data_IF_109693143818
#
_entry.id   IF_109693143818
#
_cell.length_a   1.000
_cell.length_b   1.000
_cell.length_c   1.000
_cell.angle_alpha   90.00
_cell.angle_beta   90.00
_cell.angle_gamma   90.00
#
_symmetry.space_group_name_H-M   'P 1'
#
loop_
_entity.id
_entity.type
_entity.pdbx_description
1 polymer ?
#
# COMPACT_ATOMS: atom_id res chain seq x y z
N UNK A 1 -27.24 69.38 18.98
CA UNK A 1 -27.04 68.18 19.99
C UNK A 1 -27.59 66.73 20.00
N UNK A 2 -26.96 65.85 19.37
CA UNK A 2 -26.81 64.67 20.01
C UNK A 2 -26.05 64.17 18.96
N UNK A 3 -25.37 63.48 20.30
CA UNK A 3 -23.75 62.65 19.93
C UNK A 3 -23.92 61.56 18.87
N UNK A 4 -22.55 61.23 18.17
CA UNK A 4 -22.13 59.67 17.48
C UNK A 4 -22.23 58.52 18.42
N UNK A 5 -22.90 57.65 18.15
CA UNK A 5 -22.66 56.61 19.25
C UNK A 5 -21.42 55.76 18.59
N UNK A 6 -20.02 55.39 19.45
CA UNK A 6 -19.03 54.85 19.00
C UNK A 6 -19.63 53.64 18.76
N UNK A 7 -19.07 52.21 18.21
CA UNK A 7 -18.97 51.16 18.25
C UNK A 7 -17.64 50.60 19.66
N UNK A 8 -17.80 50.18 20.02
CA UNK A 8 -17.14 49.30 20.61
C UNK A 8 -17.20 47.50 20.14
N UNK A 9 -15.57 47.71 20.17
CA UNK A 9 -14.66 46.12 19.36
C UNK A 9 -14.93 45.37 20.99
N UNK A 10 -15.53 44.29 20.85
CA UNK A 10 -14.73 43.02 21.24
C UNK A 10 -15.04 41.89 21.06
N UNK A 11 -14.22 40.66 20.71
CA UNK A 11 -14.15 39.38 19.91
C UNK A 11 -14.21 38.63 21.15
N UNK A 12 -15.63 37.79 20.61
CA UNK A 12 -15.61 36.78 21.52
C UNK A 12 -16.11 35.37 20.49
N UNK A 13 -15.24 34.08 20.48
CA UNK A 13 -15.73 32.69 20.30
C UNK A 13 -17.21 32.07 19.54
N UNK A 14 -16.88 32.21 17.89
CA UNK A 14 -18.08 30.91 17.59
C UNK A 14 -17.15 31.03 15.91
N UNK A 15 -16.08 30.15 15.79
CA UNK A 15 -15.23 29.43 14.73
C UNK A 15 -14.67 28.09 14.93
N UNK A 16 -15.77 27.14 15.64
CA UNK A 16 -14.75 25.63 15.45
C UNK A 16 -15.81 24.83 14.90
N UNK A 17 -16.30 25.88 13.06
CA UNK A 17 -16.42 24.15 12.67
C UNK A 17 -15.82 24.50 10.94
N UNK A 18 -15.21 23.84 10.01
CA UNK A 18 -14.14 23.21 9.39
C UNK A 18 -12.87 23.83 9.16
N UNK A 19 -11.82 22.58 10.30
CA UNK A 19 -10.51 22.65 9.74
C UNK A 19 -10.30 20.98 10.22
N UNK A 20 -11.04 20.09 9.99
CA UNK A 20 -10.14 19.00 9.20
C UNK A 20 -10.60 18.65 7.50
N UNK A 21 -9.44 17.57 6.92
CA UNK A 21 -9.27 17.71 5.78
C UNK A 21 -8.28 18.36 4.96
N UNK A 22 -6.77 17.53 4.81
CA UNK A 22 -5.60 18.05 4.66
C UNK A 22 -4.30 17.89 5.36
N UNK A 23 -4.10 16.79 6.11
CA UNK A 23 -2.86 16.60 6.25
C UNK A 23 -2.10 15.31 5.70
N UNK A 24 -1.78 15.32 4.59
CA UNK A 24 -0.69 14.52 3.65
C UNK A 24 0.63 15.49 3.10
N UNK A 25 1.60 15.21 3.11
CA UNK A 25 3.05 15.94 3.17
C UNK A 25 3.48 16.62 3.62
N UNK A 26 4.29 16.28 4.84
CA UNK A 26 5.00 17.77 5.58
C UNK A 26 6.80 16.70 5.87
N UNK A 27 6.58 15.47 5.25
CA UNK A 27 8.09 14.92 4.91
C UNK A 27 9.27 14.99 4.27
N UNK A 28 8.68 15.53 3.18
CA UNK A 28 10.01 15.15 1.68
C UNK A 28 10.05 16.68 1.29
N UNK A 29 9.80 17.67 2.20
CA UNK A 29 10.26 19.44 1.91
C UNK A 29 11.33 19.64 2.44
N UNK A 30 11.83 19.23 2.99
CA UNK A 30 13.11 20.06 4.49
C UNK A 30 14.42 19.22 4.30
N UNK A 31 15.03 18.97 3.42
CA UNK A 31 16.08 18.25 3.21
C UNK A 31 17.21 19.21 1.85
N UNK A 32 16.59 19.62 0.87
CA UNK A 32 16.60 20.34 -0.26
C UNK A 32 17.51 22.04 0.08
N UNK A 33 16.61 22.49 0.27
CA UNK A 33 16.98 24.20 0.74
C UNK A 33 17.60 24.27 1.69
N UNK A 34 17.70 23.34 3.12
CA UNK A 34 18.79 24.06 4.05
C UNK A 34 20.27 23.84 2.99
N UNK A 35 20.30 22.98 2.38
CA UNK A 35 21.74 22.91 1.73
C UNK A 35 21.87 23.81 1.42
N UNK A 36 21.50 24.52 0.62
CA UNK A 36 21.73 25.87 -0.38
C UNK A 36 22.03 27.18 0.18
N UNK A 37 21.17 26.93 1.57
CA UNK A 37 21.40 28.81 1.96
C UNK A 37 22.45 28.76 3.38
N UNK A 38 23.67 27.64 3.29
CA UNK A 38 24.40 27.59 4.30
C UNK A 38 25.88 26.91 4.22
N UNK A 39 26.44 27.63 2.21
CA UNK A 39 27.75 27.01 2.05
C UNK A 39 28.57 28.16 2.54
N UNK A 40 28.27 29.33 3.49
CA UNK A 40 29.47 29.81 3.97
C UNK A 40 29.82 30.15 5.25
N UNK A 41 29.67 29.28 5.84
CA UNK A 41 30.09 29.40 7.25
C UNK A 41 30.71 28.04 8.02
N UNK A 42 31.43 27.52 7.35
CA UNK A 42 32.78 26.53 7.78
C UNK A 42 33.90 26.77 7.20
N UNK A 43 34.45 27.79 7.75
CA UNK A 43 36.04 27.82 7.48
C UNK A 43 36.58 28.55 8.89
N UNK A 44 37.87 27.92 9.59
CA UNK A 44 37.96 28.32 10.41
C UNK A 44 37.50 27.30 11.92
N UNK A 45 38.31 25.80 11.95
CA UNK A 45 39.15 25.23 12.73
C UNK A 45 39.86 24.03 12.32
N UNK A 46 41.58 23.74 12.78
CA UNK A 46 41.96 22.80 12.30
C UNK A 46 41.62 20.93 12.78
N UNK A 47 42.21 20.25 11.76
CA UNK A 47 41.92 18.58 11.42
C UNK A 47 42.62 18.13 12.63
N UNK A 48 42.25 17.04 13.58
CA UNK A 48 42.43 15.96 13.79
C UNK A 48 41.20 15.24 14.15
N UNK A 49 41.59 13.61 13.30
CA UNK A 49 40.60 12.74 13.11
C UNK A 49 39.43 12.03 14.39
N UNK A 50 38.56 12.05 14.18
CA UNK A 50 37.78 11.02 14.05
C UNK A 50 35.97 10.83 13.89
N UNK A 51 35.49 10.82 12.97
CA UNK A 51 34.30 10.96 12.79
C UNK A 51 33.53 9.61 12.70
N UNK A 52 33.15 9.69 14.42
CA UNK A 52 32.30 8.63 14.07
C UNK A 52 30.79 8.53 13.98
N UNK A 53 29.88 7.53 13.41
CA UNK A 53 28.34 7.39 13.18
C UNK A 53 27.32 8.34 14.16
N UNK A 54 26.48 8.80 13.10
CA UNK A 54 24.90 8.53 13.94
C UNK A 54 24.48 9.29 14.72
N UNK A 55 23.28 9.81 15.04
CA UNK A 55 22.36 9.12 15.60
C UNK A 55 21.12 8.58 15.01
N UNK A 56 20.47 7.23 14.47
CA UNK A 56 20.20 6.36 15.35
C UNK A 56 19.55 6.51 16.55
N UNK A 57 18.93 7.93 16.96
CA UNK A 57 18.46 7.80 18.64
C UNK A 57 16.90 8.05 18.76
N UNK A 58 16.37 8.19 17.54
CA UNK A 58 14.76 8.35 18.33
C UNK A 58 14.67 7.00 17.76
N UNK A 59 15.01 5.74 16.92
CA UNK A 59 14.29 4.38 16.84
C UNK A 59 14.65 3.30 17.82
N UNK A 60 15.98 3.36 18.44
CA UNK A 60 16.15 2.21 19.78
C UNK A 60 15.65 2.70 20.90
N UNK A 61 14.90 4.22 21.29
CA UNK A 61 14.14 4.41 22.69
C UNK A 61 13.15 3.30 23.06
N UNK A 62 12.28 2.38 22.15
CA UNK A 62 10.85 2.05 22.06
C UNK A 62 11.32 0.65 22.16
N UNK A 63 12.59 -0.11 21.31
CA UNK A 63 13.18 -1.33 21.65
C UNK A 63 13.53 -2.02 23.03
N UNK A 64 13.92 -1.10 23.60
CA UNK A 64 14.51 -1.60 25.51
C UNK A 64 13.41 -1.52 26.18
N UNK A 65 12.00 -2.06 25.88
CA UNK A 65 11.07 -2.76 26.99
C UNK A 65 11.18 -3.83 26.91
N UNK A 66 12.25 -4.97 27.47
CA UNK A 66 12.03 -6.19 27.62
C UNK A 66 11.08 -6.31 28.66
N UNK A 67 10.12 -7.00 28.70
CA UNK A 67 9.97 -8.38 29.76
C UNK A 67 9.99 -9.70 29.05
N UNK A 68 10.52 -11.02 30.02
CA UNK A 68 10.10 -11.88 29.55
C UNK A 68 8.98 -12.18 29.53
N UNK A 69 8.72 -13.39 28.90
CA UNK A 69 7.66 -14.35 28.12
C UNK A 69 7.02 -15.09 28.93
N UNK A 70 6.56 -14.84 29.77
CA UNK A 70 5.75 -15.85 30.90
C UNK A 70 4.70 -16.65 29.65
N UNK A 71 4.52 -18.19 29.43
CA UNK A 71 3.52 -18.65 28.76
C UNK A 71 2.85 -18.87 29.88
N UNK A 72 1.65 -18.60 30.24
CA UNK A 72 0.25 -18.63 30.55
C UNK A 72 -0.98 -19.26 29.51
N UNK A 73 -1.10 -20.37 29.34
CA UNK A 73 -2.19 -20.87 28.44
C UNK A 73 -3.72 -20.46 28.86
N UNK A 74 -3.90 -19.46 28.10
CA UNK A 74 -5.27 -19.15 27.95
C UNK A 74 -6.26 -19.92 27.09
N UNK A 75 -7.01 -20.72 27.75
CA UNK A 75 -7.98 -21.73 27.60
C UNK A 75 -8.99 -20.58 26.64
N UNK A 76 -9.36 -20.36 25.84
CA UNK A 76 -10.25 -20.32 25.10
C UNK A 76 -11.55 -21.36 25.02
N UNK A 77 -12.33 -20.53 25.79
CA UNK A 77 -13.51 -21.27 25.73
C UNK A 77 -14.49 -21.01 24.39
N UNK A 78 -14.70 -22.25 23.86
CA UNK A 78 -15.42 -22.73 22.58
C UNK A 78 -17.26 -22.51 23.40
N UNK A 79 -17.83 -21.05 22.84
CA UNK A 79 -18.68 -20.59 22.80
C UNK A 79 -19.27 -20.72 21.39
N UNK A 80 -19.45 -21.35 20.60
CA UNK A 80 -19.86 -21.37 19.24
C UNK A 80 -21.52 -22.40 18.56
N UNK A 81 -22.41 -21.63 19.27
CA UNK A 81 -23.37 -22.46 18.62
C UNK A 81 -23.09 -22.33 16.80
N UNK A 82 -23.25 -23.50 16.00
CA UNK A 82 -23.15 -23.41 14.68
C UNK A 82 -24.69 -22.60 14.14
N UNK A 83 -24.38 -21.67 13.75
CA UNK A 83 -25.16 -20.83 12.36
C UNK A 83 -25.31 -22.11 11.41
N UNK A 84 -26.23 -22.63 11.14
CA UNK A 84 -26.61 -23.28 10.21
C UNK A 84 -26.90 -22.51 8.79
N UNK A 85 -25.71 -21.91 8.48
CA UNK A 85 -25.84 -21.43 6.81
C UNK A 85 -26.12 -22.44 6.11
N UNK A 86 -27.20 -22.45 5.64
CA UNK A 86 -27.65 -23.39 4.75
C UNK A 86 -26.55 -23.35 3.49
N UNK A 87 -26.11 -24.14 2.75
CA UNK A 87 -24.99 -24.57 1.80
C UNK A 87 -26.19 -23.90 0.30
N UNK A 88 -26.10 -22.60 0.28
CA UNK A 88 -26.01 -21.67 -1.15
C UNK A 88 -25.12 -22.27 -1.83
N UNK A 89 -25.30 -23.19 -2.95
CA UNK A 89 -23.96 -23.52 -4.21
C UNK A 89 -23.98 -22.44 -4.93
N UNK A 90 -22.41 -22.33 -4.51
CA UNK A 90 -21.75 -21.68 -5.03
C UNK A 90 -21.92 -21.01 -7.13
N UNK A 91 -22.40 -20.14 -7.28
CA UNK A 91 -22.51 -19.89 -8.71
C UNK A 91 -21.33 -19.70 -9.45
N UNK A 92 -20.09 -20.25 -9.20
CA UNK A 92 -19.40 -20.07 -9.99
C UNK A 92 -19.06 -20.22 -11.85
N UNK A 93 -20.20 -20.83 -12.14
CA UNK A 93 -20.28 -20.72 -13.94
C UNK A 93 -20.42 -19.34 -14.12
N UNK A 94 -21.70 -18.74 -13.54
CA UNK A 94 -22.33 -17.26 -13.92
C UNK A 94 -21.20 -16.41 -13.41
N UNK A 95 -20.13 -16.40 -12.40
CA UNK A 95 -18.93 -15.56 -12.57
C UNK A 95 -18.18 -15.45 -13.91
N UNK A 96 -18.16 -16.27 -14.32
CA UNK A 96 -16.95 -16.33 -16.26
C UNK A 96 -17.65 -15.57 -17.07
N UNK A 97 -18.84 -15.29 -17.02
CA UNK A 97 -19.33 -13.94 -17.63
C UNK A 97 -18.96 -12.58 -17.76
N UNK A 98 -18.20 -12.49 -16.57
CA UNK A 98 -17.91 -11.35 -15.73
C UNK A 98 -16.54 -11.13 -15.61
N UNK A 99 -15.33 -12.14 -15.09
CA UNK A 99 -14.50 -12.52 -14.94
C UNK A 99 -13.67 -12.44 -15.86
N UNK A 100 -13.54 -12.62 -17.23
CA UNK A 100 -13.29 -12.37 -18.48
C UNK A 100 -11.66 -12.48 -18.76
N UNK A 101 -11.05 -12.84 -19.55
CA UNK A 101 -9.72 -12.39 -20.07
C UNK A 101 -9.63 -11.15 -20.77
N UNK A 102 -11.00 -10.79 -21.28
CA UNK A 102 -11.06 -9.56 -22.25
C UNK A 102 -11.48 -8.40 -20.67
N UNK A 103 -11.92 -8.70 -19.40
CA UNK A 103 -12.08 -7.73 -18.57
C UNK A 103 -10.88 -7.67 -17.50
N UNK A 104 -9.83 -8.24 -17.83
CA UNK A 104 -8.54 -8.86 -17.11
C UNK A 104 -7.79 -7.74 -18.06
N UNK A 105 -7.86 -7.35 -19.51
CA UNK A 105 -7.22 -6.58 -20.11
C UNK A 105 -7.80 -5.21 -20.11
N UNK A 106 -8.77 -5.37 -19.84
CA UNK A 106 -9.52 -3.83 -20.15
C UNK A 106 -9.06 -3.15 -18.72
N UNK A 107 -9.09 -3.96 -17.67
CA UNK A 107 -8.50 -3.30 -16.25
C UNK A 107 -7.07 -2.98 -16.34
N UNK A 108 -6.60 -4.19 -16.88
CA UNK A 108 -4.68 -3.40 -16.53
C UNK A 108 -4.56 -2.50 -17.80
N UNK A 109 -5.48 -2.47 -19.10
CA UNK A 109 -5.44 -0.80 -19.25
C UNK A 109 -5.87 0.21 -19.02
N UNK A 110 -6.97 0.36 -18.18
CA UNK A 110 -7.48 1.50 -17.55
C UNK A 110 -6.21 1.46 -16.32
N UNK A 111 -6.08 0.54 -15.15
CA UNK A 111 -5.12 1.01 -14.24
C UNK A 111 -3.65 1.69 -14.68
N UNK A 112 -3.30 1.36 -15.90
CA UNK A 112 -1.51 1.88 -16.54
C UNK A 112 -1.84 2.79 -17.47
N UNK A 113 -2.77 3.47 -17.56
CA UNK A 113 -3.48 4.38 -19.21
C UNK A 113 -2.79 5.35 -18.55
N UNK A 114 -2.74 6.27 -17.83
CA UNK A 114 -2.41 7.23 -17.40
C UNK A 114 -0.46 7.35 -17.62
N UNK A 115 0.15 6.08 -18.41
CA UNK A 115 1.54 5.73 -18.31
C UNK A 115 1.46 5.47 -20.06
N UNK A 116 1.76 6.45 -20.49
CA UNK A 116 2.10 5.91 -22.05
C UNK A 116 2.99 5.36 -22.57
N UNK A 117 3.86 6.42 -21.85
CA UNK A 117 5.33 5.33 -22.70
C UNK A 117 5.81 4.40 -22.02
N UNK A 118 6.41 3.52 -22.04
CA UNK A 118 6.86 1.86 -21.72
C UNK A 118 8.17 2.32 -20.59
N UNK A 119 9.22 3.27 -20.99
CA UNK A 119 10.21 3.72 -20.15
C UNK A 119 9.69 4.67 -18.64
N UNK A 120 8.55 4.99 -18.53
CA UNK A 120 8.02 5.34 -17.28
C UNK A 120 6.68 4.32 -16.51
N UNK A 121 6.63 3.42 -17.84
CA UNK A 121 5.96 1.93 -16.86
C UNK A 121 7.04 1.35 -16.12
N UNK A 122 7.95 0.98 -16.31
CA UNK A 122 9.48 0.65 -15.98
C UNK A 122 9.56 1.35 -14.13
N UNK A 123 9.88 2.07 -14.42
CA UNK A 123 9.86 3.03 -12.78
C UNK A 123 9.04 4.10 -13.34
N UNK A 124 7.84 4.20 -12.82
CA UNK A 124 6.88 5.58 -12.73
C UNK A 124 7.53 6.66 -12.15
N UNK A 125 7.30 7.66 -12.13
CA UNK A 125 7.71 9.18 -11.47
C UNK A 125 6.85 9.59 -10.77
N UNK A 126 6.97 10.39 -9.71
CA UNK A 126 6.20 10.28 -8.24
C UNK A 126 5.10 10.71 -8.64
N UNK A 127 5.15 11.94 -9.67
CA UNK A 127 3.60 12.74 -10.48
C UNK A 127 2.60 11.57 -10.99
N UNK A 128 3.23 10.45 -11.73
CA UNK A 128 2.21 9.81 -12.04
C UNK A 128 1.58 8.73 -10.95
N UNK A 129 2.52 8.01 -10.57
CA UNK A 129 2.02 7.29 -9.20
C UNK A 129 0.99 8.16 -8.29
N UNK A 130 0.83 9.42 -8.47
CA UNK A 130 -0.03 9.95 -7.69
C UNK A 130 -1.63 9.49 -8.01
N UNK A 131 -1.88 8.91 -8.79
CA UNK A 131 -3.01 8.20 -9.50
C UNK A 131 -3.63 7.54 -8.64
N UNK A 132 -2.78 6.54 -8.13
CA UNK A 132 -2.79 5.11 -7.43
C UNK A 132 -3.08 5.97 -5.81
N UNK A 133 -2.10 6.34 -5.39
CA UNK A 133 -1.56 6.51 -4.08
C UNK A 133 -2.89 7.88 -3.56
N UNK A 134 -3.12 8.71 -4.69
CA UNK A 134 -3.99 9.67 -3.58
C UNK A 134 -5.58 9.16 -4.20
N UNK A 135 -6.55 10.03 -3.13
CA UNK A 135 -7.86 9.83 -3.69
C UNK A 135 -8.26 10.91 -4.31
N UNK A 136 -9.11 10.48 -5.71
CA UNK A 136 -9.40 11.42 -6.47
C UNK A 136 -11.17 10.88 -6.74
N UNK A 137 -11.70 11.57 -7.05
CA UNK A 137 -13.19 11.13 -6.93
C UNK A 137 -13.42 10.97 -8.20
N UNK A 138 -13.06 11.47 -9.54
CA UNK A 138 -13.39 11.19 -10.47
C UNK A 138 -12.75 9.67 -10.98
N UNK A 139 -11.55 9.47 -10.95
CA UNK A 139 -11.02 8.29 -10.85
C UNK A 139 -11.43 6.97 -10.09
N UNK A 140 -12.24 7.63 -8.99
CA UNK A 140 -13.13 6.02 -8.05
C UNK A 140 -14.30 6.13 -8.62
N UNK A 141 -15.33 7.48 -9.40
CA UNK A 141 -16.22 7.02 -9.73
C UNK A 141 -15.83 6.03 -11.18
N UNK A 142 -14.86 6.03 -11.60
CA UNK A 142 -14.52 5.36 -13.11
C UNK A 142 -14.28 4.22 -12.51
N UNK A 143 -13.89 3.81 -11.36
CA UNK A 143 -13.56 2.27 -10.86
C UNK A 143 -15.06 1.86 -10.78
N UNK A 144 -15.77 2.50 -9.77
CA UNK A 144 -16.95 1.97 -10.00
C UNK A 144 -18.16 1.42 -10.81
N UNK A 145 -17.85 2.40 -11.84
CA UNK A 145 -18.97 2.35 -12.83
C UNK A 145 -17.74 1.22 -13.78
N UNK A 146 -16.65 1.03 -14.02
CA UNK A 146 -16.32 -0.02 -14.65
C UNK A 146 -16.04 -1.31 -14.14
N UNK A 147 -16.33 -1.61 -13.13
CA UNK A 147 -15.55 -2.66 -12.29
C UNK A 147 -16.05 -3.25 -10.79
N UNK A 148 -16.77 -2.28 -10.34
CA UNK A 148 -18.26 -3.19 -9.41
C UNK A 148 -19.08 -3.63 -9.80
N UNK A 149 -19.64 -4.06 -10.99
CA UNK A 149 -20.62 -4.66 -11.20
C UNK A 149 -19.80 -6.79 -11.42
N UNK A 150 -18.26 -6.45 -11.60
CA UNK A 150 -17.03 -7.75 -11.22
C UNK A 150 -17.15 -8.09 -9.74
N UNK A 151 -17.14 -7.02 -8.83
CA UNK A 151 -16.87 -7.07 -7.43
C UNK A 151 -18.11 -7.83 -6.79
N UNK A 152 -19.28 -7.11 -7.62
CA UNK A 152 -20.66 -7.71 -6.72
C UNK A 152 -21.17 -8.86 -7.48
N UNK A 153 -20.24 -9.68 -8.57
CA UNK A 153 -20.53 -11.11 -9.37
C UNK A 153 -19.36 -11.83 -7.96
N UNK A 154 -18.49 -11.33 -7.97
CA UNK A 154 -17.04 -12.58 -7.02
C UNK A 154 -18.03 -12.29 -5.77
N UNK A 155 -18.75 -11.49 -5.39
CA UNK A 155 -19.70 -11.33 -4.10
C UNK A 155 -20.80 -12.26 -4.16
N UNK A 156 -21.53 -12.03 -4.76
CA UNK A 156 -22.63 -13.33 -4.98
C UNK A 156 -22.23 -14.46 -5.43
N UNK A 157 -21.55 -14.87 -6.23
CA UNK A 157 -20.67 -16.23 -6.31
C UNK A 157 -20.77 -17.02 -5.22
N UNK A 158 -20.42 -15.96 -4.21
CA UNK A 158 -19.94 -17.04 -2.82
C UNK A 158 -18.51 -17.43 -2.78
N UNK A 159 -17.55 -16.69 -3.48
CA UNK A 159 -16.34 -17.41 -3.53
C UNK A 159 -15.29 -16.60 -2.33
N UNK A 160 -14.81 -17.44 -1.40
CA UNK A 160 -13.87 -17.82 -0.37
C UNK A 160 -12.39 -17.90 -0.34
N UNK A 161 -11.80 -18.17 -1.54
CA UNK A 161 -10.99 -18.93 -2.05
C UNK A 161 -10.08 -18.40 -3.68
N UNK A 162 -8.72 -18.20 -3.23
CA UNK A 162 -7.97 -17.92 -4.66
C UNK A 162 -8.67 -19.18 -5.65
N UNK A 163 -8.46 -20.50 -4.73
CA UNK A 163 -8.61 -21.59 -6.00
C UNK A 163 -9.92 -21.46 -6.46
N UNK A 164 -10.88 -20.78 -5.93
CA UNK A 164 -12.12 -20.78 -7.13
C UNK A 164 -12.05 -19.54 -7.74
N UNK A 165 -11.44 -18.52 -7.49
CA UNK A 165 -11.18 -17.43 -8.63
C UNK A 165 -9.96 -18.24 -9.51
N UNK A 166 -9.30 -18.64 -9.27
CA UNK A 166 -8.44 -19.58 -10.69
C UNK A 166 -8.60 -20.16 -11.44
N UNK A 167 -9.88 -21.17 -10.87
CA UNK A 167 -10.39 -22.58 -11.65
C UNK A 167 -11.51 -21.05 -13.05
N UNK A 168 -12.05 -20.18 -12.48
CA UNK A 168 -13.00 -19.11 -13.36
C UNK A 168 -11.97 -18.54 -14.28
N UNK A 169 -11.09 -17.68 -13.99
CA UNK A 169 -10.01 -16.83 -14.32
C UNK A 169 -9.19 -17.33 -15.32
N UNK A 170 -8.82 -18.84 -14.93
CA UNK A 170 -7.50 -19.26 -15.07
C UNK A 170 -6.33 -18.18 -16.30
N UNK A 171 -5.95 -17.64 -15.62
CA UNK A 171 -4.46 -16.18 -15.98
C UNK A 171 -4.15 -17.35 -16.84
N UNK A 172 -3.48 -16.56 -18.61
CA UNK A 172 -3.43 -16.84 -19.67
C UNK A 172 -1.78 -16.92 -19.31
N UNK A 173 -1.02 -15.50 -18.55
CA UNK A 173 0.30 -15.15 -18.38
C UNK A 173 0.06 -14.41 -17.23
N UNK A 174 1.61 -13.80 -16.87
CA UNK A 174 1.54 -12.95 -15.71
C UNK A 174 1.07 -12.01 -15.39
N UNK A 175 0.58 -11.02 -17.00
CA UNK A 175 -0.47 -9.74 -16.65
C UNK A 175 -1.65 -10.37 -16.66
N UNK A 176 -2.27 -11.24 -16.80
CA UNK A 176 -3.57 -11.89 -16.20
C UNK A 176 -3.58 -11.72 -14.66
N UNK A 177 -2.82 -12.37 -14.10
CA UNK A 177 -2.12 -12.34 -12.76
C UNK A 177 -2.48 -11.28 -12.04
N UNK A 178 -0.98 -10.02 -12.17
CA UNK A 178 -1.29 -8.73 -12.48
C UNK A 178 -3.12 -7.99 -12.57
N UNK A 179 -3.55 -8.51 -13.61
CA UNK A 179 -4.70 -7.59 -13.35
C UNK A 179 -5.87 -8.20 -12.08
N UNK A 180 -5.62 -9.28 -11.99
CA UNK A 180 -6.58 -10.31 -10.87
C UNK A 180 -6.33 -9.60 -9.90
N UNK A 181 -4.78 -9.87 -9.72
CA UNK A 181 -4.57 -8.75 -7.99
C UNK A 181 -4.94 -7.52 -7.45
N UNK A 182 -4.68 -6.60 -8.80
CA UNK A 182 -5.25 -4.98 -8.70
C UNK A 182 -6.91 -5.52 -8.60
N UNK A 183 -7.93 -5.95 -9.31
CA UNK A 183 -8.85 -6.53 -9.04
C UNK A 183 -9.75 -6.44 -7.69
N UNK A 184 -8.95 -7.62 -7.22
CA UNK A 184 -9.21 -7.50 -5.12
C UNK A 184 -8.72 -6.69 -4.42
N UNK A 185 -7.60 -5.93 -5.06
CA UNK A 185 -6.56 -5.19 -3.90
C UNK A 185 -6.74 -3.88 -4.07
N UNK A 186 -6.74 -3.24 -5.34
CA UNK A 186 -6.96 -1.84 -4.94
C UNK A 186 -8.18 -1.28 -5.47
N UNK A 187 -9.43 -1.69 -7.04
CA UNK A 187 -10.04 -1.68 -7.38
C UNK A 187 -11.44 -1.47 -6.18
N UNK A 188 -11.13 -2.24 -5.50
CA UNK A 188 -12.17 -2.46 -3.82
C UNK A 188 -11.73 -1.17 -3.19
N UNK A 189 -10.39 -0.65 -2.42
CA UNK A 189 -10.35 0.55 -2.19
C UNK A 189 -10.77 2.33 -2.67
N UNK A 190 -11.10 2.08 -3.95
CA UNK A 190 -11.21 3.11 -4.81
C UNK A 190 -13.08 2.79 -5.06
N UNK A 191 -13.49 1.46 -5.02
CA UNK A 191 -15.40 1.85 -5.11
C UNK A 191 -15.95 1.21 -3.97
N UNK A 192 -15.19 1.30 -2.73
CA UNK A 192 -16.05 0.87 -1.23
C UNK A 192 -15.06 2.30 -0.38
N UNK A 193 -15.23 3.98 -0.11
CA UNK A 193 -15.10 4.22 0.73
C UNK A 193 -15.89 4.59 1.91
N UNK A 194 -15.30 5.01 3.19
CA UNK A 194 -15.74 5.17 4.25
C UNK A 194 -16.29 4.05 5.06
N UNK A 195 -17.43 3.86 4.94
CA UNK A 195 -18.18 2.43 6.07
C UNK A 195 -17.95 1.12 4.96
N UNK A 196 -17.92 1.37 3.86
CA UNK A 196 -18.05 0.40 3.29
C UNK A 196 -16.24 -0.12 2.77
N UNK A 197 -15.51 0.38 3.28
CA UNK A 197 -14.28 0.18 3.81
C UNK A 197 -14.26 -1.56 4.17
N UNK A 198 -14.95 -1.93 4.81
CA UNK A 198 -15.34 -2.86 5.93
C UNK A 198 -15.15 -3.97 5.12
N UNK A 199 -15.57 -3.82 3.74
CA UNK A 199 -15.98 -5.02 2.58
C UNK A 199 -14.34 -5.12 2.16
N UNK A 200 -13.55 -3.75 1.72
CA UNK A 200 -12.36 -4.43 1.23
C UNK A 200 -11.28 -5.37 2.23
N UNK A 201 -11.35 -4.87 3.78
CA UNK A 201 -11.01 -5.61 4.62
C UNK A 201 -11.45 -6.91 4.96
N UNK A 202 -13.05 -7.09 4.82
CA UNK A 202 -13.29 -7.98 5.33
C UNK A 202 -13.25 -9.40 3.89
N UNK A 203 -13.37 -9.10 3.04
CA UNK A 203 -13.76 -9.67 1.75
C UNK A 203 -12.78 -9.97 0.93
N UNK A 204 -12.45 -8.58 0.13
CA UNK A 204 -11.58 -8.68 -0.60
C UNK A 204 -9.84 -8.85 -0.55
N UNK A 205 -9.18 -8.06 0.27
CA UNK A 205 -7.88 -8.34 1.14
C UNK A 205 -7.85 -9.94 1.12
N UNK A 206 -8.66 -10.78 2.13
CA UNK A 206 -7.86 -12.09 2.40
C UNK A 206 -7.76 -12.79 0.95
N UNK A 207 -8.56 -12.60 -0.39
CA UNK A 207 -8.96 -13.35 -1.45
C UNK A 207 -7.44 -12.65 -2.34
N UNK A 208 -7.12 -11.22 -2.06
CA UNK A 208 -6.17 -10.72 -2.73
C UNK A 208 -5.03 -11.41 -2.37
N UNK A 209 -4.60 -11.43 -0.67
CA UNK A 209 -3.61 -12.32 -0.13
C UNK A 209 -3.50 -13.53 -0.36
N UNK A 210 -4.17 -14.52 -1.05
CA UNK A 210 -4.59 -16.08 -1.47
C UNK A 210 -3.99 -15.74 -2.69
N UNK A 211 -4.53 -14.92 -3.52
CA UNK A 211 -4.04 -15.08 -4.92
C UNK A 211 -2.89 -14.26 -5.22
N UNK A 212 -2.26 -13.47 -4.36
CA UNK A 212 -1.04 -13.16 -4.12
C UNK A 212 0.08 -14.40 -3.81
N UNK A 213 0.05 -15.01 -2.99
CA UNK A 213 0.93 -16.06 -2.16
C UNK A 213 0.98 -17.30 -3.67
N UNK A 214 -0.51 -17.42 -4.03
CA UNK A 214 -0.34 -18.64 -5.46
C UNK A 214 0.48 -18.24 -6.19
N UNK A 215 0.57 -16.86 -6.73
CA UNK A 215 1.22 -16.00 -7.68
C UNK A 215 3.12 -16.53 -7.58
N UNK A 216 2.85 -15.98 -6.16
CA UNK A 216 4.30 -16.12 -6.14
C UNK A 216 4.90 -17.48 -5.24
N UNK A 217 3.89 -18.43 -5.36
CA UNK A 217 4.46 -20.34 -5.91
C UNK A 217 4.36 -20.52 -7.02
N UNK A 218 4.09 -20.25 -7.78
CA UNK A 218 3.97 -20.11 -9.46
C UNK A 218 5.26 -19.32 -9.69
N UNK A 219 6.75 -18.66 -9.03
CA UNK A 219 7.10 -18.02 -9.41
C UNK A 219 6.91 -16.60 -10.01
N UNK A 220 5.98 -16.09 -9.63
CA UNK A 220 5.30 -14.61 -10.39
C UNK A 220 5.69 -13.85 -9.01
N UNK A 221 6.19 -12.53 -8.94
CA UNK A 221 6.68 -12.20 -10.27
C UNK A 221 7.91 -12.21 -10.73
N UNK A 222 9.07 -12.97 -9.85
CA UNK A 222 10.44 -13.26 -10.23
C UNK A 222 10.95 -14.08 -11.61
N UNK A 223 10.19 -14.99 -11.89
CA UNK A 223 10.17 -15.94 -13.00
C UNK A 223 9.49 -14.84 -14.46
N UNK A 224 8.97 -14.08 -14.52
CA UNK A 224 7.88 -13.55 -15.13
C UNK A 224 9.00 -12.23 -16.02
N UNK A 225 9.62 -12.14 -16.62
CA UNK A 225 10.20 -11.07 -16.77
C UNK A 225 9.63 -9.47 -17.42
N UNK A 226 8.27 -9.58 -17.90
CA UNK A 226 7.31 -8.75 -17.92
C UNK A 226 6.92 -8.01 -16.35
N UNK A 227 6.53 -8.69 -15.74
CA UNK A 227 6.60 -8.05 -14.43
C UNK A 227 7.91 -8.04 -13.47
N UNK A 228 9.03 -8.82 -13.28
CA UNK A 228 9.98 -8.55 -12.42
C UNK A 228 11.03 -7.00 -13.10
N UNK A 229 11.02 -6.90 -14.20
CA UNK A 229 11.79 -5.73 -14.67
C UNK A 229 10.85 -4.62 -14.86
N UNK A 230 9.31 -4.68 -14.72
CA UNK A 230 8.78 -3.60 -14.90
C UNK A 230 7.98 -3.59 -13.22
N UNK A 231 8.91 -2.35 -12.68
CA UNK A 231 8.60 -2.28 -11.53
C UNK A 231 7.16 -1.98 -10.99
N UNK A 232 6.77 -0.66 -11.71
CA UNK A 232 5.45 -0.54 -11.53
C UNK A 232 4.14 -1.03 -11.71
N UNK A 233 5.00 -2.66 -12.33
CA UNK A 233 3.87 -3.69 -12.46
C UNK A 233 4.20 -4.51 -11.00
N UNK A 234 5.28 -4.84 -10.58
CA UNK A 234 5.93 -5.70 -9.59
C UNK A 234 5.15 -5.32 -8.39
N UNK A 235 5.17 -4.41 -7.96
CA UNK A 235 4.98 -3.76 -7.05
C UNK A 235 3.33 -4.11 -6.66
N UNK A 236 2.61 -4.81 -7.30
CA UNK A 236 1.11 -4.65 -6.78
C UNK A 236 0.71 -6.48 -6.89
N UNK A 237 2.24 -7.34 -6.81
CA UNK A 237 1.97 -8.39 -6.44
C UNK A 237 2.29 -8.76 -5.09
N UNK A 238 2.72 -7.36 -3.91
CA UNK A 238 3.10 -7.85 -2.85
C UNK A 238 2.18 -6.60 -1.84
N UNK A 239 1.44 -5.80 -2.66
CA UNK A 239 0.45 -5.03 -1.74
C UNK A 239 -0.43 -5.97 -0.76
N UNK A 240 -1.18 -7.09 -1.41
CA UNK A 240 -1.75 -7.46 -0.63
C UNK A 240 -1.54 -8.05 0.52
N UNK A 241 0.12 -8.25 0.55
CA UNK A 241 0.96 -8.70 1.87
C UNK A 241 1.03 -7.56 2.78
N UNK A 242 1.46 -6.60 2.06
CA UNK A 242 1.07 -5.45 3.14
C UNK A 242 -0.08 -5.27 3.92
N UNK A 243 -0.99 -5.25 2.97
CA UNK A 243 -2.82 -5.07 3.61
C UNK A 243 -3.14 -6.07 4.31
N UNK A 244 -2.46 -6.60 4.52
CA UNK A 244 -3.10 -8.10 5.75
C UNK A 244 -3.22 -7.82 7.40
N UNK A 245 -3.45 -8.24 8.16
CA UNK A 245 -3.48 -8.02 9.39
C UNK A 245 -2.72 -9.44 9.93
N UNK A 246 -2.13 -9.88 9.34
CA UNK A 246 -0.88 -10.93 9.24
C UNK A 246 0.17 -10.56 9.89
N UNK A 247 1.02 -10.70 10.51
CA UNK A 247 2.32 -10.49 10.94
C UNK A 247 3.33 -11.61 9.83
N UNK A 248 2.71 -13.15 9.11
CA UNK A 248 3.53 -13.89 8.47
C UNK A 248 3.48 -13.28 7.21
N UNK A 249 2.68 -12.43 6.89
CA UNK A 249 2.30 -11.46 5.30
C UNK A 249 3.85 -11.14 5.46
N UNK A 250 3.58 -9.78 6.33
CA UNK A 250 4.49 -8.67 6.54
C UNK A 250 6.12 -9.26 6.53
N UNK A 251 6.35 -10.38 7.15
CA UNK A 251 7.80 -11.16 6.64
C UNK A 251 7.61 -11.43 5.23
N UNK A 252 6.92 -11.94 4.83
CA UNK A 252 7.07 -12.40 3.09
C UNK A 252 6.88 -10.84 2.22
N UNK A 253 6.73 -9.90 2.76
CA UNK A 253 6.30 -8.75 1.83
C UNK A 253 8.12 -8.00 1.99
N UNK A 254 8.58 -7.85 3.38
CA UNK A 254 9.53 -7.09 3.58
C UNK A 254 10.61 -7.94 2.65
N UNK A 255 11.01 -9.29 3.09
CA UNK A 255 11.44 -9.82 2.02
C UNK A 255 11.70 -9.73 0.15
N UNK A 256 10.38 -9.73 -0.72
CA UNK A 256 9.93 -9.43 -1.59
C UNK A 256 10.24 -7.84 -1.71
N UNK A 257 10.04 -6.87 -1.13
CA UNK A 257 10.21 -5.34 -1.27
C UNK A 257 11.94 -5.29 -1.75
N UNK A 258 12.47 -6.39 -0.60
CA UNK A 258 14.04 -6.28 -0.63
C UNK A 258 15.10 -6.88 -1.42
N UNK A 259 13.96 -8.27 -2.45
CA UNK A 259 14.69 -8.41 -3.41
C UNK A 259 14.47 -7.70 -4.74
N UNK A 260 13.50 -6.99 -4.39
CA UNK A 260 13.18 -5.81 -5.55
C UNK A 260 14.12 -4.96 -5.15
N UNK A 261 14.26 -4.74 -4.59
CA UNK A 261 15.59 -3.76 -4.43
C UNK A 261 16.92 -3.46 -4.82
N UNK A 262 17.10 -5.15 -4.10
CA UNK A 262 18.40 -5.92 -5.06
C UNK A 262 18.14 -5.50 -6.29
N UNK A 263 17.19 -6.30 -7.01
CA UNK A 263 17.23 -6.32 -8.16
C UNK A 263 17.31 -4.81 -9.12
N UNK A 264 16.98 -3.76 -8.51
CA UNK A 264 17.29 -2.15 -9.13
C UNK A 264 18.77 -1.63 -9.04
N UNK A 265 19.61 -2.32 -7.76
CA UNK A 265 20.64 -2.03 -7.41
C UNK A 265 21.54 -2.78 -8.21
N UNK A 266 21.30 -4.07 -8.86
CA UNK A 266 21.85 -5.19 -9.86
C UNK A 266 21.97 -4.33 -11.24
N UNK A 267 20.70 -3.85 -11.50
CA UNK A 267 20.52 -2.63 -12.73
C UNK A 267 22.08 -1.72 -12.70
N UNK A 268 21.50 -1.04 -11.46
CA UNK A 268 22.58 0.05 -11.29
C UNK A 268 24.00 -0.26 -12.11
N UNK A 269 24.59 -1.32 -11.05
CA UNK A 269 26.13 -2.00 -11.41
C UNK A 269 26.56 -2.49 -12.34
N UNK A 270 25.69 -3.22 -13.20
CA UNK A 270 25.91 -4.08 -14.18
C UNK A 270 25.71 -3.87 -15.39
N UNK A 271 26.61 -4.97 -16.32
CA UNK A 271 26.57 -4.52 -17.93
C UNK A 271 26.19 -6.06 -18.01
N UNK A 272 24.63 -6.13 -18.90
CA UNK A 272 24.49 -7.14 -19.05
C UNK A 272 23.15 -7.48 -19.53
N UNK A 273 22.06 -8.55 -19.88
CA UNK A 273 20.66 -8.49 -20.05
C UNK A 273 20.66 -9.34 -20.51
N UNK A 274 20.07 -10.87 -20.02
CA UNK A 274 19.83 -12.11 -20.59
C UNK A 274 18.64 -12.04 -21.56
N UNK A 275 17.26 -11.35 -20.97
CA UNK A 275 16.61 -10.97 -21.52
C UNK A 275 15.84 -9.46 -22.47
N UNK A 276 15.20 -9.31 -22.98
CA UNK A 276 15.06 -7.74 -23.66
C UNK A 276 14.44 -6.77 -22.39
N UNK A 277 13.55 -7.68 -21.32
CA UNK A 277 12.80 -6.46 -20.11
C UNK A 277 14.31 -6.42 -19.46
N UNK A 278 15.08 -7.06 -19.23
CA UNK A 278 16.18 -7.07 -18.09
C UNK A 278 17.04 -5.73 -18.99
N UNK A 279 17.17 -6.16 -20.29
CA UNK A 279 18.18 -4.71 -20.87
C UNK A 279 17.27 -3.40 -20.81
N UNK A 280 16.01 -3.28 -21.52
CA UNK A 280 14.89 -2.11 -21.22
C UNK A 280 15.52 -1.61 -19.44
N UNK A 281 15.00 -2.02 -18.93
CA UNK A 281 15.34 -1.99 -17.48
C UNK A 281 15.77 -1.22 -16.75
N UNK A 282 17.15 -1.46 -17.42
CA UNK A 282 18.48 -1.50 -17.04
C UNK A 282 18.79 -0.34 -17.68
N UNK A 283 18.19 0.09 -18.82
CA UNK A 283 18.65 1.50 -19.87
C UNK A 283 18.16 2.57 -18.80
N UNK A 284 16.22 2.23 -18.36
CA UNK A 284 15.69 3.07 -17.84
C UNK A 284 16.56 3.73 -16.25
N UNK A 285 16.86 2.26 -15.73
CA UNK A 285 17.66 2.66 -14.27
C UNK A 285 18.81 3.22 -13.95
N UNK A 286 19.62 2.97 -15.32
CA UNK A 286 21.01 3.98 -15.43
C UNK A 286 21.05 5.18 -16.45
N UNK A 287 19.68 5.79 -16.76
CA UNK A 287 19.58 7.21 -17.28
C UNK A 287 19.46 8.00 -15.86
N UNK A 288 18.59 7.02 -14.80
CA UNK A 288 18.68 8.30 -13.32
C UNK A 288 18.67 7.19 -12.40
N UNK A 289 20.08 6.55 -12.43
CA UNK A 289 20.35 6.01 -10.91
C UNK A 289 19.54 6.25 -9.54
N UNK A 290 20.09 7.58 -9.58
CA UNK A 290 19.13 8.18 -7.83
C UNK A 290 17.74 7.80 -8.09
N UNK A 291 16.75 8.45 -9.12
CA UNK A 291 15.61 8.09 -8.91
C UNK A 291 15.17 6.22 -8.69
N UNK A 292 15.35 5.85 -9.38
CA UNK A 292 15.62 4.07 -9.41
C UNK A 292 16.04 3.65 -8.23
N UNK A 293 17.27 3.77 -7.42
CA UNK A 293 17.67 4.00 -6.14
C UNK A 293 16.63 4.15 -4.96
N UNK A 294 15.96 5.09 -4.90
CA UNK A 294 14.41 5.51 -4.07
C UNK A 294 13.51 5.03 -4.50
N UNK A 295 13.19 4.90 -5.31
CA UNK A 295 12.16 3.66 -5.73
C UNK A 295 12.30 2.45 -5.01
N UNK A 296 13.05 2.11 -5.13
CA UNK A 296 13.53 0.66 -4.22
C UNK A 296 13.31 0.69 -3.05
N UNK A 297 14.29 1.93 -2.08
CA UNK A 297 14.45 2.25 -0.84
C UNK A 297 13.00 2.76 -0.13
N UNK A 298 12.05 3.27 -1.15
CA UNK A 298 10.98 4.22 -1.21
C UNK A 298 9.60 2.46 -0.13
N UNK A 299 9.59 1.71 -1.54
CA UNK A 299 8.33 0.59 -1.19
C UNK A 299 9.02 -0.41 0.19
N UNK A 300 10.44 -0.60 0.35
CA UNK A 300 10.64 -1.16 1.46
C UNK A 300 10.61 -0.24 2.80
N UNK A 301 10.54 1.11 2.70
CA UNK A 301 10.47 1.74 4.28
C UNK A 301 8.81 1.80 4.16
N UNK A 302 8.05 1.90 3.38
CA UNK A 302 6.77 1.90 3.04
C UNK A 302 6.64 0.45 3.65
N UNK A 303 6.99 -0.63 3.44
CA UNK A 303 6.21 -1.80 4.09
C UNK A 303 6.80 -1.91 5.63
N UNK A 304 7.96 -1.30 5.70
CA UNK A 304 8.56 -1.51 7.31
C UNK A 304 7.60 -0.88 7.84
N UNK A 305 7.18 0.56 7.66
CA UNK A 305 6.10 1.39 8.30
C UNK A 305 4.96 -0.01 8.74
N UNK A 306 4.21 -0.21 7.92
CA UNK A 306 2.95 -1.07 7.84
C UNK A 306 3.31 -2.16 8.75
N UNK A 307 4.05 -3.02 8.88
CA UNK A 307 4.87 -3.93 9.95
C UNK A 307 5.29 -3.79 11.13
N UNK A 308 5.35 -2.43 11.17
CA UNK A 308 5.62 -1.88 12.93
C UNK A 308 4.23 -1.78 12.93
N UNK A 309 3.39 -1.44 12.69
CA UNK A 309 1.94 -1.18 13.50
C UNK A 309 1.16 -3.03 13.63
N UNK A 310 1.69 -3.26 12.68
CA UNK A 310 0.77 -4.78 12.93
C UNK A 310 1.99 -5.83 13.87
N UNK A 311 3.12 -5.49 13.83
CA UNK A 311 4.02 -5.97 15.41
C UNK A 311 3.42 -5.29 16.82
N UNK A 312 3.11 -4.06 16.75
CA UNK A 312 2.91 -3.37 17.92
C UNK A 312 1.27 -3.95 18.07
N UNK A 313 0.28 -4.01 17.50
CA UNK A 313 -1.38 -3.91 17.31
C UNK A 313 -1.92 -5.05 17.17
N UNK A 314 -1.30 -6.08 16.60
CA UNK A 314 -1.92 -7.36 15.77
C UNK A 314 -3.04 -6.74 14.90
N UNK A 315 -3.22 -6.14 14.42
CA UNK A 315 -3.76 -4.90 13.48
C UNK A 315 -3.92 -3.68 12.96
N UNK A 316 -4.56 -3.28 12.03
CA UNK A 316 -4.46 -1.92 11.51
C UNK A 316 -5.94 -0.82 12.72
N UNK A 317 -5.06 0.05 12.85
CA UNK A 317 -6.20 0.35 14.00
C UNK A 317 -6.48 1.63 13.29
N UNK A 318 -6.65 2.19 12.28
CA UNK A 318 -7.31 3.25 11.61
C UNK A 318 -8.65 1.83 10.87
N UNK A 319 -9.06 0.98 10.75
CA UNK A 319 -9.80 0.12 10.34
C UNK A 319 -10.73 -0.45 11.24
N UNK A 320 -10.44 0.19 12.46
CA UNK A 320 -11.16 -0.41 13.48
C UNK A 320 -12.64 0.39 13.71
N UNK A 321 -13.05 1.34 12.88
CA UNK A 321 -14.13 2.47 12.51
C UNK A 321 -15.23 1.20 12.00
N UNK A 322 -14.63 1.31 10.74
CA UNK A 322 -15.49 0.08 9.31
C UNK A 322 -15.86 -0.58 9.87
N UNK A 323 -14.86 -1.53 11.08
CA UNK A 323 -15.08 -2.95 11.29
C UNK A 323 -15.26 -3.33 12.40
N UNK A 324 -16.45 -2.08 12.53
CA UNK A 324 -17.09 -1.89 14.11
C UNK A 324 -16.05 -2.69 15.56
N UNK A 325 -15.10 -2.39 15.24
CA UNK A 325 -13.95 -2.78 16.63
C UNK A 325 -13.66 -1.81 17.40
N UNK A 326 -13.90 -2.20 18.89
CA UNK A 326 -13.61 -1.05 19.73
C UNK A 326 -11.73 -1.18 19.93
N UNK A 327 -11.37 0.05 19.85
CA UNK A 327 -10.28 0.65 19.60
C UNK A 327 -9.64 0.49 21.53
N UNK A 328 -8.54 0.24 21.42
CA UNK A 328 -8.06 0.25 22.50
C UNK A 328 -7.35 1.48 23.34
N UNK A 329 -6.94 1.65 24.29
CA UNK A 329 -6.38 3.58 24.44
C UNK A 329 -5.06 3.47 23.83
N UNK A 330 -4.29 2.35 23.83
CA UNK A 330 -3.11 2.63 23.22
C UNK A 330 -3.36 3.35 21.26
N UNK A 331 -4.45 2.22 20.98
CA UNK A 331 -4.41 2.40 19.71
C UNK A 331 -5.03 4.00 19.26
N UNK A 332 -6.08 4.41 20.25
CA UNK A 332 -6.89 5.85 20.31
C UNK A 332 -5.35 6.94 20.41
N UNK A 333 -4.66 6.94 21.46
CA UNK A 333 -3.36 7.42 21.60
C UNK A 333 -2.56 7.64 20.22
N UNK A 334 -2.56 5.97 19.36
CA UNK A 334 -1.33 6.12 17.73
C UNK A 334 -2.19 7.03 17.12
N UNK A 335 -3.65 7.12 17.10
CA UNK A 335 -4.12 7.86 16.16
C UNK A 335 -4.38 9.41 16.09
N UNK A 336 -4.73 9.49 17.74
CA UNK A 336 -4.78 11.04 17.86
C UNK A 336 -3.62 11.66 17.55
N UNK A 337 -2.04 11.10 17.61
CA UNK A 337 -0.82 11.51 17.73
C UNK A 337 -0.39 11.55 16.27
N UNK A 338 -1.06 10.97 15.06
CA UNK A 338 -0.70 11.39 13.59
C UNK A 338 -0.54 9.87 13.51
N UNK A 339 -0.53 8.89 14.22
CA UNK A 339 0.17 7.41 13.50
C UNK A 339 -0.14 7.21 12.18
N UNK A 340 0.47 6.93 11.61
CA UNK A 340 -0.14 6.44 10.14
C UNK A 340 -1.07 5.58 10.03
N UNK A 341 -1.73 5.93 8.89
CA UNK A 341 -2.98 5.58 8.06
C UNK A 341 -2.62 5.06 6.79
N UNK A 342 -2.66 3.38 6.01
CA UNK A 342 -3.26 3.42 5.21
C UNK A 342 -4.38 2.88 4.13
N UNK A 343 -4.48 3.29 3.02
CA UNK A 343 -6.01 2.36 2.19
C UNK A 343 -7.13 3.25 2.73
N UNK A 344 -7.25 4.66 3.59
CA UNK A 344 -8.36 4.97 3.45
C UNK A 344 -8.74 5.93 2.09
#
# INVERSE_FOLDING_TARGET
MRAPVKAPSTWGTTARRLACWSFFIFICYWSAEWISDHRGAISQLPLAGTLVAAPARLYQQYLSGGRPFSSSTLKLQEHSQPINMGSQTKNLDGLKEHLTHDKLDELRNFWFEHIPEEANRIIASQELQKRWYFSDKEFDDACVTRFSPVLEAIRNAGVTSAQELLSVTQPRNSLDWLSLIVLLDQIPRNSYRGEESSICFTYFDPLAQQVSLESIKQGIPDKAPEIRWVFSHRTWFYMPLMHSEDASAHEKAVAAFEHMNQDILSLIEGTGGADEYERKAREVVQADPEAAKAVGETSKVFEEKHRVIIERFGRYPHRNKALGREATPAEVEFLENGGDTFGS
#
